data_IF_379716791514
#
_entry.id   IF_379716791514
#
_cell.length_a   1.000
_cell.length_b   1.000
_cell.length_c   1.000
_cell.angle_alpha   90.00
_cell.angle_beta   90.00
_cell.angle_gamma   90.00
#
_symmetry.space_group_name_H-M   'P 1'
#
loop_
_entity.id
_entity.type
_entity.pdbx_description
1 polymer ?
#
# COMPACT_ATOMS: atom_id res chain seq x y z
N UNK A 1 -32.96 -15.51 4.45
CA UNK A 1 -32.18 -14.00 3.17
C UNK A 1 -31.75 -13.51 4.13
N UNK A 2 -30.02 -12.99 4.05
CA UNK A 2 -29.42 -12.28 5.05
C UNK A 2 -29.43 -10.55 4.69
N UNK A 3 -28.86 -9.86 6.02
CA UNK A 3 -29.33 -8.26 5.86
C UNK A 3 -28.41 -7.67 4.29
N UNK A 4 -27.50 -7.84 4.42
CA UNK A 4 -26.42 -7.87 2.85
C UNK A 4 -27.08 -8.08 2.01
N UNK A 5 -27.45 -9.66 1.74
CA UNK A 5 -28.15 -9.43 0.42
C UNK A 5 -29.44 -8.80 0.39
N UNK A 6 -30.02 -8.32 1.19
CA UNK A 6 -31.53 -7.32 0.94
C UNK A 6 -30.82 -6.08 0.31
N UNK A 7 -29.71 -5.50 0.96
CA UNK A 7 -28.93 -3.87 1.16
C UNK A 7 -28.38 -4.21 -0.24
N UNK A 8 -27.65 -5.12 -0.89
CA UNK A 8 -27.45 -5.24 -2.44
C UNK A 8 -28.40 -5.23 -3.44
N UNK A 9 -29.89 -5.64 -3.08
CA UNK A 9 -30.83 -5.21 -3.89
C UNK A 9 -31.25 -3.79 -4.07
N UNK A 10 -31.00 -2.88 -2.83
CA UNK A 10 -31.13 -1.71 -3.46
C UNK A 10 -30.15 -1.04 -4.08
N UNK A 11 -29.11 -1.41 -4.56
CA UNK A 11 -27.78 -0.83 -5.09
C UNK A 11 -28.94 -0.39 -6.73
N UNK A 12 -29.34 -1.51 -7.09
CA UNK A 12 -30.49 -1.10 -8.05
C UNK A 12 -31.25 0.24 -8.55
N UNK A 13 -31.62 0.64 -7.11
CA UNK A 13 -32.43 1.89 -7.33
C UNK A 13 -32.31 3.13 -7.65
N UNK A 14 -32.94 3.49 -8.53
CA UNK A 14 -32.80 4.95 -9.41
C UNK A 14 -32.52 6.10 -8.34
N UNK A 15 -33.08 6.17 -7.10
CA UNK A 15 -32.71 7.18 -5.96
C UNK A 15 -31.11 6.91 -5.62
N UNK A 16 -30.24 7.89 -6.33
CA UNK A 16 -28.40 7.69 -6.05
C UNK A 16 -28.70 7.75 -4.98
N UNK A 17 -28.80 9.20 -4.25
CA UNK A 17 -27.99 9.71 -3.10
C UNK A 17 -28.73 9.42 -2.04
N UNK A 18 -30.20 9.04 -2.00
CA UNK A 18 -31.04 8.35 -1.04
C UNK A 18 -30.78 7.09 -0.46
N UNK A 19 -31.13 6.14 -1.29
CA UNK A 19 -31.82 4.74 -0.90
C UNK A 19 -29.83 4.06 -1.73
N UNK A 20 -29.78 4.21 -2.92
CA UNK A 20 -28.01 3.44 -3.20
C UNK A 20 -27.19 3.69 -2.13
N UNK A 21 -26.64 5.35 -2.24
CA UNK A 21 -25.25 5.18 -1.43
C UNK A 21 -25.49 5.01 0.18
N UNK A 22 -26.73 4.71 0.71
CA UNK A 22 -26.85 4.57 2.40
C UNK A 22 -26.99 3.21 2.12
N UNK A 23 -27.75 2.27 1.16
CA UNK A 23 -27.40 0.88 1.21
C UNK A 23 -25.96 0.39 1.44
N UNK A 24 -24.98 1.30 0.50
CA UNK A 24 -23.65 0.57 0.32
C UNK A 24 -22.48 1.19 1.72
N UNK A 25 -23.23 2.42 2.32
CA UNK A 25 -22.81 2.82 3.23
C UNK A 25 -23.05 1.83 4.51
N UNK A 26 -24.06 1.46 4.76
CA UNK A 26 -24.21 0.27 5.86
C UNK A 26 -24.16 -1.18 5.31
N UNK A 27 -23.48 -1.64 4.13
CA UNK A 27 -22.72 -2.88 3.64
C UNK A 27 -21.47 -2.57 4.19
N UNK A 28 -20.80 -1.53 3.62
CA UNK A 28 -19.52 -0.83 4.26
C UNK A 28 -19.56 -1.33 5.75
N UNK A 29 -20.30 -0.86 6.50
CA UNK A 29 -20.07 -1.12 8.20
C UNK A 29 -19.95 -2.58 8.62
N UNK A 30 -21.08 -3.10 7.56
CA UNK A 30 -20.91 -4.18 8.22
C UNK A 30 -20.00 -5.18 8.11
N UNK A 31 -19.36 -5.15 6.97
CA UNK A 31 -18.32 -5.90 6.40
C UNK A 31 -16.93 -5.45 7.14
N UNK A 32 -16.89 -4.17 7.83
CA UNK A 32 -15.89 -3.65 8.54
C UNK A 32 -15.76 -4.50 9.65
N UNK A 33 -14.76 -5.20 9.72
CA UNK A 33 -14.40 -6.31 11.04
C UNK A 33 -13.08 -5.68 11.76
N UNK A 34 -13.55 -4.95 12.90
CA UNK A 34 -12.93 -3.85 13.61
C UNK A 34 -12.05 -5.21 13.80
N UNK A 35 -10.20 -4.98 14.75
CA UNK A 35 -9.16 -5.74 14.85
C UNK A 35 -8.85 -7.28 14.32
N UNK A 36 -9.00 -6.96 13.11
CA UNK A 36 -8.37 -8.05 12.30
C UNK A 36 -6.97 -8.09 12.40
N UNK A 37 -6.24 -9.43 12.55
CA UNK A 37 -4.55 -9.60 12.83
C UNK A 37 -4.40 -9.26 11.01
N UNK A 38 -2.69 -9.05 10.82
CA UNK A 38 -2.16 -8.86 9.84
C UNK A 38 -2.16 -10.82 9.12
N UNK A 39 -2.53 -10.63 8.16
CA UNK A 39 -2.57 -12.49 7.25
C UNK A 39 -4.15 -12.80 7.74
N UNK A 40 -5.31 -12.09 8.24
CA UNK A 40 -6.03 -12.34 8.98
C UNK A 40 -7.59 -12.31 7.86
N UNK A 41 -8.01 -13.16 7.17
CA UNK A 41 -9.11 -12.78 6.32
C UNK A 41 -10.19 -12.17 6.45
N UNK A 42 -11.01 -11.61 5.66
CA UNK A 42 -12.31 -10.96 6.11
C UNK A 42 -13.62 -12.20 6.27
N UNK A 43 -13.75 -12.78 7.67
CA UNK A 43 -15.14 -13.66 7.70
C UNK A 43 -16.30 -13.63 6.99
N UNK A 44 -16.66 -12.37 6.53
CA UNK A 44 -17.66 -12.22 5.33
C UNK A 44 -17.27 -12.46 4.01
N UNK A 45 -16.08 -12.68 3.77
CA UNK A 45 -15.98 -12.74 2.33
C UNK A 45 -15.97 -14.19 1.29
N UNK A 46 -16.39 -15.38 2.13
CA UNK A 46 -16.60 -16.26 1.64
C UNK A 46 -18.52 -16.16 2.17
N UNK A 47 -19.09 -15.73 2.71
CA UNK A 47 -20.63 -15.64 3.58
C UNK A 47 -20.88 -15.10 1.83
N UNK A 48 -20.70 -14.04 1.33
CA UNK A 48 -20.91 -12.92 0.79
C UNK A 48 -20.81 -13.77 -0.92
N UNK A 49 -19.47 -14.69 -1.06
CA UNK A 49 -19.50 -15.21 -2.42
C UNK A 49 -20.52 -16.08 -2.75
N UNK A 50 -20.52 -17.36 -1.71
CA UNK A 50 -21.24 -18.06 -1.34
C UNK A 50 -23.26 -17.88 -1.93
N UNK A 51 -23.46 -16.49 -1.13
CA UNK A 51 -24.84 -15.73 -1.42
C UNK A 51 -24.60 -14.98 -2.68
N UNK A 52 -24.20 -15.08 -3.51
CA UNK A 52 -24.05 -14.03 -4.61
C UNK A 52 -23.65 -12.83 -4.69
N UNK A 53 -23.89 -12.19 -2.99
CA UNK A 53 -23.79 -10.85 -3.17
C UNK A 53 -22.51 -9.96 -3.24
N UNK A 54 -21.42 -10.98 -3.20
CA UNK A 54 -19.80 -10.30 -4.21
C UNK A 54 -20.22 -10.43 -5.39
N UNK A 55 -20.65 -11.37 -6.25
CA UNK A 55 -20.85 -11.10 -7.61
C UNK A 55 -21.83 -10.11 -7.83
N UNK A 56 -22.55 -9.27 -6.90
CA UNK A 56 -23.25 -8.24 -7.23
C UNK A 56 -22.32 -6.95 -6.85
N UNK A 57 -21.81 -6.94 -6.15
CA UNK A 57 -21.05 -5.85 -6.21
C UNK A 57 -19.85 -5.38 -7.06
N UNK A 58 -19.21 -6.35 -7.67
CA UNK A 58 -18.55 -6.59 -8.82
C UNK A 58 -19.25 -6.26 -9.76
N UNK A 59 -20.23 -6.37 -10.43
CA UNK A 59 -20.85 -5.92 -11.01
C UNK A 59 -21.31 -4.32 -10.74
N UNK A 60 -21.52 -3.97 -9.78
CA UNK A 60 -22.03 -2.77 -9.71
C UNK A 60 -20.86 -1.87 -9.78
N UNK A 61 -19.85 -2.09 -9.02
CA UNK A 61 -18.48 -1.60 -9.68
C UNK A 61 -17.80 -1.50 -11.05
N UNK A 62 -18.63 -2.57 -11.96
CA UNK A 62 -18.01 -2.41 -13.59
C UNK A 62 -19.21 -1.58 -13.91
N UNK A 63 -20.57 -0.94 -13.74
CA UNK A 63 -21.43 -0.25 -13.76
C UNK A 63 -20.70 0.88 -14.13
N UNK A 64 -20.72 2.11 -14.87
CA UNK A 64 -20.78 3.33 -15.20
C UNK A 64 -22.06 3.99 -14.68
N UNK A 65 -23.18 3.88 -14.63
CA UNK A 65 -24.47 4.55 -14.02
C UNK A 65 -24.11 4.24 -12.45
N UNK A 66 -23.73 3.64 -11.94
CA UNK A 66 -23.19 3.26 -10.32
C UNK A 66 -22.10 4.10 -10.35
N UNK A 67 -21.51 4.70 -10.65
CA UNK A 67 -19.88 5.61 -10.35
C UNK A 67 -20.12 6.06 -8.92
N UNK A 68 -21.87 6.94 -8.59
CA UNK A 68 -21.50 7.48 -7.27
C UNK A 68 -21.14 6.74 -5.92
N UNK A 69 -21.56 5.48 -6.30
CA UNK A 69 -21.14 4.11 -5.48
C UNK A 69 -19.43 3.20 -5.70
N UNK A 70 -19.36 3.67 -6.97
CA UNK A 70 -17.44 2.68 -7.19
C UNK A 70 -16.72 3.02 -6.29
N UNK A 71 -16.65 4.03 -5.39
CA UNK A 71 -15.86 4.14 -4.22
C UNK A 71 -16.32 3.47 -2.81
N UNK A 72 -17.33 3.59 -2.68
CA UNK A 72 -17.56 2.63 -1.56
C UNK A 72 -17.87 1.16 -1.64
N UNK A 73 -18.01 0.76 -2.78
CA UNK A 73 -17.61 -0.79 -3.40
C UNK A 73 -16.17 -0.57 -3.58
N UNK A 74 -15.21 -0.10 -4.10
CA UNK A 74 -14.10 -0.50 -3.89
C UNK A 74 -13.49 -0.70 -2.33
N UNK A 75 -13.66 0.27 -1.55
CA UNK A 75 -13.93 0.23 0.09
C UNK A 75 -14.11 -1.01 0.62
N UNK A 76 -15.55 -1.28 0.35
CA UNK A 76 -16.10 -2.85 0.64
C UNK A 76 -15.32 -3.86 0.25
N UNK A 77 -14.62 -4.02 -1.42
CA UNK A 77 -14.01 -5.27 -1.64
C UNK A 77 -12.57 -4.99 -0.99
N UNK A 78 -11.92 -3.68 -1.00
CA UNK A 78 -10.36 -3.62 -0.17
C UNK A 78 -10.68 -4.87 1.14
N UNK A 79 -11.66 -4.48 1.98
CA UNK A 79 -12.31 -4.72 3.44
C UNK A 79 -12.26 -6.74 3.18
N UNK A 80 -13.28 -6.93 2.38
CA UNK A 80 -13.23 -8.12 1.85
C UNK A 80 -12.32 -8.81 1.58
N UNK A 81 -11.45 -8.21 0.73
CA UNK A 81 -10.00 -8.97 0.11
C UNK A 81 -9.13 -8.90 1.12
N UNK A 82 -9.33 -8.34 2.08
CA UNK A 82 -7.51 -8.26 3.06
C UNK A 82 -6.91 -9.57 3.09
N UNK A 83 -5.68 -9.85 2.98
CA UNK A 83 -4.69 -10.83 3.00
C UNK A 83 -5.40 -11.79 1.89
N UNK A 84 -6.05 -11.18 1.08
CA UNK A 84 -6.30 -12.20 -0.27
C UNK A 84 -6.35 -12.10 -1.55
N UNK A 85 -6.25 -12.02 -2.73
CA UNK A 85 -6.35 -11.58 -3.94
C UNK A 85 -6.92 -11.26 -4.56
N UNK A 86 -7.18 -10.11 -4.96
CA UNK A 86 -8.76 -9.95 -5.44
C UNK A 86 -8.76 -10.00 -6.95
N UNK A 87 -9.71 -10.44 -7.56
CA UNK A 87 -10.91 -10.69 -8.50
C UNK A 87 -10.02 -10.08 -9.89
N UNK A 88 -9.06 -10.77 -11.08
CA UNK A 88 -7.90 -9.93 -11.75
C UNK A 88 -8.61 -8.75 -12.70
N UNK A 89 -10.55 -9.46 -12.62
CA UNK A 89 -11.02 -8.39 -14.08
C UNK A 89 -11.30 -6.79 -12.80
N UNK A 90 -11.09 -6.51 -11.54
CA UNK A 90 -11.34 -5.78 -11.50
C UNK A 90 -10.41 -5.32 -10.14
N UNK A 91 -9.01 -5.75 -10.16
CA UNK A 91 -8.00 -5.61 -9.32
C UNK A 91 -7.54 -4.25 -9.32
N UNK A 92 -7.27 -3.75 -10.65
CA UNK A 92 -6.83 -2.03 -10.91
C UNK A 92 -8.01 -1.02 -10.98
N UNK A 93 -9.36 -1.62 -10.82
CA UNK A 93 -10.49 -0.45 -11.08
C UNK A 93 -10.59 -0.06 -9.38
N UNK A 94 -10.06 -1.15 -8.47
CA UNK A 94 -10.43 -1.10 -7.54
C UNK A 94 -9.40 -0.80 -6.71
N UNK A 95 -7.71 -0.90 -7.32
CA UNK A 95 -6.90 -0.13 -6.38
C UNK A 95 -6.96 1.48 -7.08
N UNK A 96 -7.14 1.84 -8.01
CA UNK A 96 -7.19 3.17 -8.82
C UNK A 96 -8.29 3.86 -8.04
N UNK A 97 -9.29 3.70 -7.89
CA UNK A 97 -10.21 4.37 -7.02
C UNK A 97 -9.76 4.53 -5.85
N UNK A 98 -9.22 3.64 -4.90
CA UNK A 98 -8.69 3.93 -3.26
C UNK A 98 -7.54 5.01 -3.84
N UNK A 99 -7.08 4.97 -4.33
CA UNK A 99 -5.60 5.61 -4.60
C UNK A 99 -5.96 6.91 -4.80
N UNK A 100 -7.40 7.59 -5.39
CA UNK A 100 -7.58 8.13 -5.65
C UNK A 100 -7.59 9.78 -4.42
N UNK A 101 -7.44 8.65 -3.19
CA UNK A 101 -8.05 9.22 -1.87
C UNK A 101 -7.22 9.27 -0.75
N UNK A 102 -6.30 10.17 -0.58
CA UNK A 102 -5.33 9.97 0.70
C UNK A 102 -5.43 9.27 2.04
N UNK A 103 -6.58 9.70 2.50
CA UNK A 103 -7.50 9.13 3.33
C UNK A 103 -7.33 7.36 3.80
N UNK A 104 -7.16 6.70 2.23
CA UNK A 104 -7.87 5.07 1.77
C UNK A 104 -6.68 4.39 2.28
N UNK A 105 -5.50 4.60 2.37
CA UNK A 105 -4.33 3.99 2.76
C UNK A 105 -4.08 2.76 3.35
N UNK A 106 -5.33 3.19 4.40
CA UNK A 106 -5.27 1.76 5.14
C UNK A 106 -5.73 0.53 4.31
N UNK A 107 -6.78 0.58 3.77
CA UNK A 107 -7.48 -0.15 2.39
C UNK A 107 -6.34 -0.89 1.68
N UNK A 108 -5.75 -0.09 0.68
CA UNK A 108 -4.06 -0.52 0.46
C UNK A 108 -3.40 -1.39 0.62
N UNK A 109 -2.79 -1.11 2.05
CA UNK A 109 -2.38 -1.68 3.12
C UNK A 109 -2.93 -3.29 2.99
N UNK A 110 -4.19 -2.97 3.57
CA UNK A 110 -4.95 -4.78 3.41
C UNK A 110 -4.76 -5.44 2.37
N UNK A 111 -4.85 -4.91 1.28
CA UNK A 111 -4.94 -5.19 0.15
C UNK A 111 -3.43 -6.14 -0.02
N UNK A 112 -2.22 -5.18 0.03
CA UNK A 112 -0.65 -5.31 -0.27
C UNK A 112 -0.49 -6.79 1.10
N UNK A 113 -1.43 -7.26 1.68
CA UNK A 113 -1.31 -8.53 2.58
C UNK A 113 -1.28 -9.69 1.69
N UNK A 114 -1.85 -9.57 0.85
CA UNK A 114 -1.48 -11.09 -0.59
C UNK A 114 -0.70 -10.35 -1.77
N UNK A 115 0.63 -10.94 -2.09
CA UNK A 115 1.34 -10.51 -3.25
C UNK A 115 1.03 -10.75 -4.51
N UNK A 116 -0.15 -11.81 -4.86
CA UNK A 116 -0.52 -11.30 -5.90
C UNK A 116 -1.69 -10.19 -6.18
N UNK A 117 -1.87 -8.80 -5.50
CA UNK A 117 -2.38 -8.03 -5.42
C UNK A 117 -0.90 -6.68 -5.64
N UNK A 118 -0.10 -7.18 -5.71
CA UNK A 118 1.02 -6.01 -6.05
C UNK A 118 1.26 -5.35 -6.67
N UNK A 119 1.08 -5.95 -7.80
CA UNK A 119 1.12 -5.43 -9.67
C UNK A 119 0.24 -4.35 -9.91
N UNK A 120 -0.98 -5.08 -9.16
CA UNK A 120 -2.05 -3.84 -9.52
C UNK A 120 -1.81 -2.54 -8.02
N UNK A 121 -1.55 -2.70 -7.33
CA UNK A 121 -1.50 -1.64 -6.24
C UNK A 121 -0.05 -0.76 -6.92
N UNK A 122 0.96 -1.23 -7.69
CA UNK A 122 2.20 -0.52 -7.66
C UNK A 122 1.92 -0.14 -9.31
N UNK A 123 0.81 -0.12 -10.10
CA UNK A 123 -0.03 0.22 -11.43
C UNK A 123 0.73 1.57 -11.20
N UNK A 124 0.94 2.15 -12.23
CA UNK A 124 0.77 3.90 -12.36
C UNK A 124 1.76 4.66 -12.04
N UNK A 125 3.09 4.31 -11.74
CA UNK A 125 4.08 4.41 -10.48
C UNK A 125 3.87 4.53 -9.33
N UNK A 126 2.81 3.55 -8.67
CA UNK A 126 2.32 4.40 -7.38
C UNK A 126 3.44 4.24 -5.95
N UNK A 127 4.82 3.43 -6.63
CA UNK A 127 5.51 3.73 -5.64
C UNK A 127 6.21 4.99 -5.14
N UNK A 128 5.97 5.90 -6.77
CA UNK A 128 7.08 7.09 -6.72
C UNK A 128 5.95 8.02 -5.84
N UNK A 129 4.90 7.67 -5.66
CA UNK A 129 3.34 8.27 -4.41
C UNK A 129 3.70 8.00 -3.22
N UNK A 130 4.48 7.39 -2.99
CA UNK A 130 4.69 6.66 -1.32
C UNK A 130 5.81 7.55 -0.75
N UNK A 131 5.13 7.92 0.68
CA UNK A 131 5.95 9.37 1.20
C UNK A 131 5.97 10.86 0.56
N UNK A 132 4.97 10.78 -0.66
CA UNK A 132 5.06 12.54 -1.19
C UNK A 132 4.72 13.53 -0.30
N UNK A 133 3.27 12.58 0.63
CA UNK A 133 3.39 13.54 1.90
C UNK A 133 3.70 12.66 3.69
N UNK A 134 3.74 13.83 4.58
CA UNK A 134 4.01 13.11 5.65
C UNK A 134 2.55 12.67 6.42
N UNK A 135 1.41 12.61 5.92
CA UNK A 135 0.14 12.71 6.95
C UNK A 135 -0.36 11.12 6.81
N UNK A 136 0.41 10.02 5.74
CA UNK A 136 0.09 8.44 6.05
C UNK A 136 1.66 7.70 5.85
N UNK A 137 2.36 8.31 6.69
CA UNK A 137 3.86 7.75 6.84
C UNK A 137 2.90 5.99 7.37
N UNK A 138 2.12 6.11 8.16
CA UNK A 138 2.04 4.70 9.02
C UNK A 138 1.49 3.66 7.86
N UNK A 139 0.76 4.45 6.92
CA UNK A 139 0.32 3.14 5.83
C UNK A 139 1.09 3.18 5.19
N UNK A 140 1.58 3.78 4.42
CA UNK A 140 2.89 4.15 3.41
C UNK A 140 4.00 2.72 3.98
N UNK A 141 4.54 3.17 5.13
CA UNK A 141 5.46 2.29 5.61
C UNK A 141 4.88 0.91 5.82
N UNK A 142 3.78 0.54 6.10
CA UNK A 142 2.81 -0.87 5.85
C UNK A 142 3.02 -1.63 4.92
N UNK A 143 3.03 -0.52 3.69
CA UNK A 143 2.52 -0.85 2.28
C UNK A 143 3.78 -1.29 1.42
N UNK A 144 4.86 -0.31 2.26
CA UNK A 144 6.33 -0.53 1.75
C UNK A 144 6.84 -1.93 2.18
N UNK A 145 6.81 -2.23 3.44
CA UNK A 145 6.97 -3.17 4.86
C UNK A 145 6.43 -4.80 3.52
N UNK A 146 4.83 -4.71 3.32
CA UNK A 146 4.69 -6.13 2.92
C UNK A 146 4.85 -6.33 1.34
N UNK A 147 5.28 -5.37 0.49
CA UNK A 147 6.01 -5.33 -0.77
C UNK A 147 7.36 -5.86 -0.62
N UNK A 148 7.90 -5.43 0.38
CA UNK A 148 9.22 -5.37 0.50
C UNK A 148 9.53 -7.65 0.84
N UNK A 149 8.47 -7.32 1.73
CA UNK A 149 8.79 -8.87 2.47
C UNK A 149 8.00 -9.64 1.51
N UNK A 150 6.91 -10.03 0.84
CA UNK A 150 5.94 -10.71 0.03
C UNK A 150 5.98 -10.49 -1.26
N UNK A 151 6.38 -8.88 -1.70
CA UNK A 151 6.14 -9.18 -3.61
C UNK A 151 7.59 -10.04 -4.42
N UNK A 152 7.05 -9.99 -5.61
CA UNK A 152 8.10 -10.53 -6.25
C UNK A 152 9.49 -9.78 -6.55
N UNK A 153 10.95 -10.15 -6.91
CA UNK A 153 12.02 -9.77 -7.11
C UNK A 153 11.84 -8.41 -7.34
N UNK A 154 10.94 -8.12 -8.76
CA UNK A 154 10.93 -7.15 -9.45
C UNK A 154 10.07 -6.03 -8.69
N UNK A 155 8.77 -6.33 -8.16
CA UNK A 155 8.16 -5.18 -6.44
C UNK A 155 8.97 -5.04 -6.06
N UNK A 156 9.85 -5.91 -5.26
CA UNK A 156 10.29 -5.29 -4.66
C UNK A 156 11.65 -3.99 -4.85
N UNK A 157 12.54 -4.82 -6.38
CA UNK A 157 13.56 -3.79 -6.81
C UNK A 157 12.69 -2.42 -6.76
N UNK A 158 11.60 -1.74 -7.74
CA UNK A 158 11.00 -0.96 -7.95
C UNK A 158 10.59 -0.03 -6.17
N UNK A 159 9.98 -0.77 -5.75
CA UNK A 159 9.72 0.10 -3.99
C UNK A 159 10.86 0.13 -3.87
N UNK A 160 11.85 -0.69 -3.28
CA UNK A 160 13.45 -0.91 -2.47
C UNK A 160 13.77 0.83 -3.05
N UNK A 161 13.74 0.91 -4.66
CA UNK A 161 14.72 1.96 -5.24
C UNK A 161 13.83 3.55 -5.25
N UNK A 162 12.44 3.15 -5.07
CA UNK A 162 11.79 4.46 -5.02
C UNK A 162 11.52 5.03 -3.15
N UNK A 163 11.73 4.17 -2.57
CA UNK A 163 11.15 4.52 -1.04
C UNK A 163 12.55 4.81 -0.11
N UNK A 164 13.84 4.21 -0.78
CA UNK A 164 15.27 4.03 0.14
C UNK A 164 15.57 5.14 1.41
N UNK A 165 15.97 6.27 0.62
CA UNK A 165 15.92 7.57 1.34
C UNK A 165 15.05 7.96 2.38
N UNK A 166 13.97 7.87 1.80
CA UNK A 166 12.81 8.30 3.10
C UNK A 166 12.52 7.09 3.91
N UNK A 167 13.03 5.92 3.44
CA UNK A 167 12.86 4.79 4.64
C UNK A 167 13.86 5.27 5.89
N UNK A 168 14.99 5.49 5.14
CA UNK A 168 16.33 5.71 5.81
C UNK A 168 16.03 6.95 6.52
N UNK A 169 15.38 8.04 5.89
CA UNK A 169 15.20 9.03 6.72
C UNK A 169 14.40 8.90 8.34
N UNK A 170 13.33 8.11 7.87
CA UNK A 170 12.49 7.94 9.43
C UNK A 170 13.27 6.27 10.60
N UNK A 171 13.85 6.06 9.64
CA UNK A 171 15.08 5.36 10.96
C UNK A 171 15.59 6.70 11.89
N UNK A 172 16.05 7.84 11.56
CA UNK A 172 16.45 8.48 12.32
C UNK A 172 15.63 9.33 13.38
N UNK A 173 15.87 9.05 14.47
CA UNK A 173 15.18 9.94 15.90
C UNK A 173 14.63 11.31 15.84
N UNK A 174 15.93 11.85 15.64
CA UNK A 174 15.68 13.61 15.40
C UNK A 174 14.35 13.77 14.19
N UNK A 175 14.67 13.29 13.42
CA UNK A 175 13.88 13.95 12.15
C UNK A 175 12.38 13.42 12.41
N UNK A 176 12.18 11.72 13.01
CA UNK A 176 10.85 11.63 13.60
C UNK A 176 10.15 12.46 14.81
N UNK A 177 11.14 13.02 15.47
CA UNK A 177 10.80 13.72 16.74
C UNK A 177 10.30 14.76 16.15
N UNK A 178 10.22 15.30 14.93
CA UNK A 178 9.90 16.66 14.44
C UNK A 178 8.65 16.00 13.58
N UNK A 179 8.57 15.62 13.05
CA UNK A 179 7.19 15.39 11.82
C UNK A 179 6.37 14.71 12.77
N UNK A 180 6.53 13.77 13.95
CA UNK A 180 6.11 13.10 15.02
C UNK A 180 5.27 14.24 16.33
N UNK A 181 5.67 15.98 16.12
CA UNK A 181 5.22 17.20 16.77
C UNK A 181 3.98 17.61 15.87
N UNK A 182 4.56 17.26 14.40
CA UNK A 182 3.43 17.78 13.33
C UNK A 182 2.62 16.84 13.16
N UNK A 183 2.35 16.11 13.61
CA UNK A 183 1.53 14.56 13.53
C UNK A 183 0.95 14.86 14.46
N UNK A 184 1.47 14.99 15.55
CA UNK A 184 0.18 14.85 17.37
C UNK A 184 0.76 13.58 17.35
N UNK A 185 1.91 12.74 17.21
CA UNK A 185 2.16 11.13 17.88
C UNK A 185 2.90 10.85 18.95
N UNK A 186 2.19 10.17 19.50
CA UNK A 186 2.34 9.77 20.71
C UNK A 186 3.78 8.85 20.98
N UNK A 187 4.64 8.68 21.82
CA UNK A 187 5.97 8.21 22.15
C UNK A 187 5.72 6.38 21.72
N UNK A 188 4.52 5.81 21.56
CA UNK A 188 4.12 4.78 21.11
C UNK A 188 4.49 4.64 19.46
N UNK A 189 3.50 5.46 19.04
CA UNK A 189 3.59 5.34 17.76
C UNK A 189 4.96 5.95 16.99
N UNK A 190 5.93 7.18 17.78
CA UNK A 190 6.97 7.01 16.85
C UNK A 190 7.79 5.53 17.00
N UNK A 191 7.97 4.63 18.21
CA UNK A 191 8.62 3.83 18.86
C UNK A 191 8.42 3.04 17.49
N UNK A 192 7.33 2.28 16.94
CA UNK A 192 6.64 2.15 16.43
C UNK A 192 7.31 1.94 14.83
N UNK A 193 6.79 3.41 14.21
CA UNK A 193 7.71 3.66 13.03
C UNK A 193 8.65 3.58 12.75
N UNK A 194 9.57 4.34 14.01
CA UNK A 194 11.05 4.05 14.19
C UNK A 194 11.55 2.41 13.85
N UNK A 195 11.10 1.39 14.58
CA UNK A 195 11.05 -0.08 14.60
C UNK A 195 10.87 -0.76 12.93
N UNK A 196 9.96 -0.12 12.31
CA UNK A 196 9.36 -0.88 10.99
C UNK A 196 9.84 -0.38 10.03
N UNK A 197 10.67 1.33 10.51
CA UNK A 197 11.52 1.85 9.21
C UNK A 197 12.81 1.14 9.27
N UNK A 198 13.48 0.76 10.37
CA UNK A 198 14.82 0.16 10.61
C UNK A 198 14.73 -1.56 9.75
N UNK A 199 13.75 -1.56 10.29
CA UNK A 199 13.08 -3.34 9.57
C UNK A 199 12.96 -3.28 7.96
N UNK A 200 12.11 -2.17 7.85
CA UNK A 200 12.07 -2.06 6.06
C UNK A 200 13.10 -1.46 5.55
N UNK A 201 14.47 -1.28 6.20
CA UNK A 201 15.18 -0.24 5.66
C UNK A 201 16.65 -1.24 5.27
N UNK A 202 16.60 -2.56 6.58
CA UNK A 202 17.52 -3.59 6.37
C UNK A 202 16.95 -4.67 4.88
N UNK A 203 15.69 -4.75 4.53
CA UNK A 203 15.67 -5.55 3.52
C UNK A 203 15.80 -5.07 2.51
N UNK A 204 15.30 -3.48 2.46
CA UNK A 204 15.81 -2.30 1.13
C UNK A 204 17.71 -2.62 0.89
N UNK A 205 18.12 -2.63 1.73
CA UNK A 205 19.95 -2.92 1.66
C UNK A 205 19.66 -4.08 1.42
N UNK A 206 19.31 -4.99 1.39
CA UNK A 206 19.50 -6.51 1.16
C UNK A 206 19.01 -6.99 -0.47
N UNK A 207 18.09 -6.24 -0.97
CA UNK A 207 17.31 -5.99 -2.36
C UNK A 207 18.30 -5.47 -2.97
N UNK A 208 18.73 -3.93 -2.69
CA UNK A 208 19.66 -3.21 -3.53
C UNK A 208 21.55 -3.70 -3.01
N UNK A 209 21.59 -3.71 -2.24
CA UNK A 209 23.22 -3.86 -1.93
C UNK A 209 23.85 -5.35 -2.61
N UNK A 210 22.94 -5.89 -3.37
CA UNK A 210 23.44 -6.76 -3.91
C UNK A 210 23.75 -6.43 -5.34
N UNK A 211 23.90 -4.97 -5.20
CA UNK A 211 23.90 -4.14 -7.05
C UNK A 211 25.11 -3.34 -6.65
N UNK A 212 25.15 -2.32 -5.19
CA UNK A 212 26.26 -1.50 -4.53
C UNK A 212 27.49 -2.07 -4.59
N UNK A 213 27.90 -3.32 -4.34
CA UNK A 213 29.06 -3.43 -4.20
C UNK A 213 29.70 -4.14 -5.88
N UNK A 214 28.96 -3.44 -6.80
CA UNK A 214 29.57 -3.17 -8.34
C UNK A 214 29.61 -1.97 -8.68
N UNK A 215 28.83 -1.20 -7.93
CA UNK A 215 29.46 0.24 -8.65
C UNK A 215 30.00 0.91 -7.67
N UNK A 216 30.03 0.72 -6.20
CA UNK A 216 31.39 1.04 -5.44
C UNK A 216 32.72 0.79 -6.10
N UNK A 217 32.91 -0.77 -6.30
CA UNK A 217 34.39 -1.39 -6.55
C UNK A 217 34.82 -0.62 -7.96
N UNK A 218 33.66 0.19 -9.09
CA UNK A 218 34.39 0.43 -10.18
C UNK A 218 34.44 1.97 -10.04
N UNK A 219 34.14 2.72 -8.82
CA UNK A 219 34.44 4.03 -8.53
C UNK A 219 35.99 4.04 -7.84
N UNK A 220 36.29 2.67 -7.29
CA UNK A 220 37.33 3.01 -6.36
C UNK A 220 38.81 2.56 -7.40
N UNK A 221 38.53 1.73 -8.02
CA UNK A 221 39.39 1.24 -9.39
C UNK A 221 39.61 2.79 -10.18
N UNK A 222 39.28 3.74 -10.71
CA UNK A 222 39.81 4.78 -11.36
C UNK A 222 39.89 5.42 -10.54
N UNK A 223 40.35 5.90 -9.04
CA UNK A 223 40.63 7.12 -8.89
C UNK A 223 42.32 6.83 -8.22
N UNK A 224 43.02 5.50 -8.59
CA UNK A 224 44.41 5.04 -7.76
C UNK A 224 45.28 4.81 -9.00
N UNK A 225 44.72 5.68 -10.51
CA UNK A 225 45.93 5.71 -11.79
C UNK A 225 46.76 7.12 -11.68
N UNK A 226 46.19 8.08 -11.20
CA UNK A 226 46.74 9.81 -11.37
C UNK A 226 47.63 10.24 -10.35
N UNK A 227 48.22 9.36 -9.57
CA UNK A 227 49.54 9.76 -8.13
C UNK A 227 50.81 9.16 -8.61
N UNK A 228 51.23 8.89 -9.47
CA UNK A 228 52.57 8.46 -9.77
C UNK A 228 53.18 9.36 -11.08
N UNK A 229 53.02 10.70 -10.86
CA UNK A 229 54.01 11.23 -11.58
C UNK A 229 54.19 12.54 -11.35
N UNK A 230 54.70 13.17 -9.95
CA UNK A 230 55.50 14.56 -9.61
C UNK A 230 56.13 14.31 -8.66
N UNK A 231 57.01 13.45 -8.31
CA UNK A 231 58.94 14.24 -7.95
C UNK A 231 59.84 13.66 -8.79
N UNK A 232 59.89 14.34 -10.00
CA UNK A 232 61.49 14.89 -10.38
C UNK A 232 61.45 16.32 -10.71
N UNK A 233 62.36 16.52 -9.89
CA UNK A 233 63.44 17.99 -10.91
C UNK A 233 63.60 19.23 -9.73
N UNK A 234 64.05 18.72 -8.78
CA UNK A 234 65.68 18.74 -8.34
C UNK A 234 66.60 20.03 -8.57
N UNK A 235 67.25 20.77 -7.64
CA UNK A 235 68.15 21.75 -8.03
C UNK A 235 68.23 23.19 -8.28
#
# INVERSE_FOLDING_TARGET
MGIVQQLTKLLESEDKFGVRTKAIEIIKRIVSVEGLKVGEQNAYLKVLTDDGTLAKLIKALKDDDKDDIHYDISWTLALLFKAAPLPKEISFKVVEQLNSLSLLMINISHLAECPDNHDAILANEFEKKLFEGDSNIIEYLQITYLILHLGSEENKQRVANAVKDKVKRLTDYKTLQELGKEQIWNKKTKKGIQAKAKESYQLIKEIIGGKENEEEAAQEEDQDEDDEDEQCLIQ
#
